data_IF_145902260020
#
_entry.id   IF_145902260020
#
_cell.length_a   1.000
_cell.length_b   1.000
_cell.length_c   1.000
_cell.angle_alpha   90.00
_cell.angle_beta   90.00
_cell.angle_gamma   90.00
#
_symmetry.space_group_name_H-M   'P 1'
#
loop_
_entity.id
_entity.type
_entity.pdbx_description
1 polymer ?
#
# COMPACT_ATOMS: atom_id res chain seq x y z
N UNK A 1 3.10 32.44 -4.48
CA UNK A 1 2.89 32.67 -2.86
C UNK A 1 3.95 31.52 -2.41
N UNK A 2 4.91 30.60 -2.73
CA UNK A 2 5.74 29.53 -2.56
C UNK A 2 6.58 30.15 -1.66
N UNK A 3 7.04 29.45 -0.87
CA UNK A 3 8.42 29.82 0.46
C UNK A 3 7.81 30.78 1.43
N UNK A 4 6.86 31.31 1.43
CA UNK A 4 5.84 32.62 2.26
C UNK A 4 5.24 32.04 3.01
N UNK A 5 4.95 32.84 4.59
CA UNK A 5 4.31 32.43 5.49
C UNK A 5 2.80 32.69 5.13
N UNK A 6 1.88 31.58 5.32
CA UNK A 6 -0.07 32.00 5.04
C UNK A 6 -0.04 33.55 5.66
N UNK A 7 -0.65 34.51 4.70
CA UNK A 7 -0.97 35.84 5.06
C UNK A 7 -1.89 35.66 6.14
N UNK A 8 -2.98 34.43 5.67
CA UNK A 8 -4.21 34.50 7.09
C UNK A 8 -4.53 33.15 7.49
N UNK A 9 -4.38 33.02 8.98
CA UNK A 9 -4.90 31.09 9.17
C UNK A 9 -6.22 31.31 9.87
N UNK A 10 -6.94 30.01 9.25
CA UNK A 10 -8.32 29.96 9.83
C UNK A 10 -8.38 29.75 11.12
N UNK A 11 -8.95 30.27 11.61
CA UNK A 11 -9.35 29.85 13.34
C UNK A 11 -9.50 28.25 13.78
N UNK A 12 -9.60 27.58 14.66
CA UNK A 12 -9.87 26.39 14.98
C UNK A 12 -11.42 25.87 15.02
N UNK A 13 -12.34 26.94 15.76
CA UNK A 13 -13.56 27.20 15.58
C UNK A 13 -14.02 26.54 14.09
N UNK A 14 -13.36 27.83 13.12
CA UNK A 14 -13.81 27.59 11.52
C UNK A 14 -13.14 26.77 11.15
N UNK A 15 -11.97 26.29 11.13
CA UNK A 15 -11.74 25.00 10.44
C UNK A 15 -12.93 23.74 10.49
N UNK A 16 -12.89 23.43 11.41
CA UNK A 16 -14.07 22.66 12.31
C UNK A 16 -15.40 22.94 11.42
N UNK A 17 -16.16 24.01 11.57
CA UNK A 17 -17.19 24.17 10.98
C UNK A 17 -17.10 24.10 9.49
N UNK A 18 -15.69 24.23 8.70
CA UNK A 18 -15.68 24.08 7.19
C UNK A 18 -15.95 22.60 7.24
N UNK A 19 -14.88 21.64 7.74
CA UNK A 19 -15.12 20.33 7.44
C UNK A 19 -16.18 19.62 7.99
N UNK A 20 -17.43 19.92 8.79
CA UNK A 20 -18.55 19.79 9.05
C UNK A 20 -19.39 20.12 8.00
N UNK A 21 -19.30 21.20 7.84
CA UNK A 21 -19.74 21.63 6.73
C UNK A 21 -20.05 21.28 4.96
N UNK A 22 -18.84 21.07 4.62
CA UNK A 22 -18.49 20.69 3.39
C UNK A 22 -19.45 19.14 3.45
N UNK A 23 -19.31 18.40 4.31
CA UNK A 23 -20.26 16.98 3.95
C UNK A 23 -21.28 16.85 4.22
N UNK A 24 -22.36 18.18 5.06
CA UNK A 24 -23.77 17.66 5.14
C UNK A 24 -24.19 18.14 3.64
N UNK A 25 -23.74 18.93 3.14
CA UNK A 25 -24.24 19.09 1.54
C UNK A 25 -23.69 17.82 1.06
N UNK A 26 -22.67 17.14 1.18
CA UNK A 26 -22.40 15.80 0.13
C UNK A 26 -23.58 14.54 0.60
N UNK A 27 -24.34 14.88 1.62
CA UNK A 27 -24.84 13.41 2.12
C UNK A 27 -26.34 13.75 1.17
N UNK A 28 -26.84 15.13 0.79
CA UNK A 28 -28.16 15.53 -0.11
C UNK A 28 -28.03 14.94 -1.90
N UNK A 29 -26.65 15.27 -1.69
CA UNK A 29 -26.36 14.71 -3.75
C UNK A 29 -25.58 13.55 -3.53
N UNK A 30 -25.89 12.73 -4.73
CA UNK A 30 -25.27 11.46 -5.06
C UNK A 30 -23.56 11.51 -4.63
N UNK A 31 -23.29 10.93 -4.40
CA UNK A 31 -21.52 11.58 -4.16
C UNK A 31 -20.82 10.72 -5.37
N UNK A 32 -20.12 11.83 -6.16
CA UNK A 32 -19.30 11.33 -7.54
C UNK A 32 -17.63 11.06 -6.32
N UNK A 33 -17.65 9.87 -5.93
CA UNK A 33 -16.42 9.27 -5.54
C UNK A 33 -14.97 9.55 -6.16
N UNK A 34 -14.82 11.01 -6.52
CA UNK A 34 -13.25 11.00 -7.25
C UNK A 34 -12.01 10.37 -6.41
N UNK A 35 -11.22 9.21 -6.99
CA UNK A 35 -9.70 8.95 -5.53
C UNK A 35 -9.18 9.74 -6.40
N UNK A 36 -8.52 10.16 -7.32
CA UNK A 36 -6.99 10.80 -7.61
C UNK A 36 -7.34 12.12 -7.99
N UNK A 37 -6.02 12.99 -7.67
CA UNK A 37 -5.89 14.14 -7.93
C UNK A 37 -4.29 14.61 -8.08
N UNK A 38 -3.96 14.13 -9.77
CA UNK A 38 -2.92 14.53 -9.37
C UNK A 38 -2.24 15.56 -9.72
N UNK A 39 -2.00 16.23 -8.96
CA UNK A 39 -1.35 17.08 -8.42
C UNK A 39 -0.04 18.16 -10.00
N UNK A 40 -0.13 19.30 -9.85
CA UNK A 40 1.26 20.30 -10.42
C UNK A 40 2.66 20.05 -10.28
N UNK A 41 2.22 19.60 -8.61
CA UNK A 41 3.40 19.59 -8.13
C UNK A 41 4.17 18.08 -7.74
N UNK A 42 5.27 17.22 -8.51
CA UNK A 42 5.40 16.14 -7.56
C UNK A 42 6.88 15.99 -6.67
N UNK A 43 6.55 15.69 -6.03
CA UNK A 43 8.24 15.26 -4.98
C UNK A 43 8.04 14.02 -4.81
N UNK A 44 9.73 13.41 -3.92
CA UNK A 44 10.13 12.66 -3.42
C UNK A 44 9.53 12.27 -2.08
N UNK A 45 9.66 10.44 -1.30
CA UNK A 45 9.07 10.52 -0.15
C UNK A 45 9.75 10.22 0.42
N UNK A 46 9.77 10.55 1.92
CA UNK A 46 10.90 10.46 2.89
C UNK A 46 11.75 9.13 2.71
N UNK A 47 13.11 8.92 2.59
CA UNK A 47 13.82 8.34 2.84
C UNK A 47 14.63 7.84 3.18
N UNK A 48 14.75 9.07 4.86
CA UNK A 48 15.13 8.60 6.08
C UNK A 48 14.78 8.38 7.37
N UNK A 49 15.92 7.88 8.15
CA UNK A 49 15.12 7.15 9.33
C UNK A 49 14.52 8.26 10.16
N UNK A 50 13.72 8.04 10.97
CA UNK A 50 12.98 9.44 11.70
C UNK A 50 14.14 9.73 12.59
N UNK A 51 15.30 8.90 12.85
CA UNK A 51 16.08 9.59 13.67
C UNK A 51 17.05 11.03 13.46
N UNK A 52 17.02 10.77 12.01
CA UNK A 52 17.61 12.30 11.55
C UNK A 52 16.88 13.16 11.39
N UNK A 53 15.29 12.95 11.58
CA UNK A 53 14.09 13.88 11.29
C UNK A 53 14.59 15.31 12.26
N UNK A 54 14.28 16.32 12.05
CA UNK A 54 13.87 17.24 12.90
C UNK A 54 12.50 17.76 12.99
N UNK A 55 12.27 17.76 14.48
CA UNK A 55 10.81 18.29 14.29
C UNK A 55 10.75 19.94 14.13
N UNK A 56 9.90 20.46 13.25
CA UNK A 56 8.95 21.49 12.67
C UNK A 56 7.72 21.65 13.83
N UNK A 57 6.78 22.60 13.85
CA UNK A 57 5.53 23.43 14.00
C UNK A 57 5.14 23.53 12.81
N UNK A 58 3.42 23.24 13.09
CA UNK A 58 2.78 24.24 11.87
C UNK A 58 3.10 25.47 11.82
N UNK A 59 3.84 26.33 12.86
CA UNK A 59 3.68 27.96 12.98
C UNK A 59 5.25 28.13 12.02
N UNK A 60 6.11 27.48 11.41
CA UNK A 60 7.08 27.14 10.79
C UNK A 60 6.99 27.26 9.54
N UNK A 61 5.81 26.85 8.76
CA UNK A 61 5.38 26.34 7.87
C UNK A 61 5.49 27.04 6.74
N UNK A 62 5.62 26.85 5.06
CA UNK A 62 5.57 27.85 4.66
C UNK A 62 5.15 26.82 3.23
N UNK A 63 4.13 27.85 2.58
CA UNK A 63 3.55 27.68 1.41
C UNK A 63 4.05 26.90 -0.15
N UNK A 64 3.75 26.01 -0.64
CA UNK A 64 3.70 25.42 -1.90
C UNK A 64 5.26 24.47 -1.44
N UNK A 65 5.48 24.07 -0.55
CA UNK A 65 7.26 23.87 -0.13
C UNK A 65 6.81 22.76 1.02
N UNK A 66 7.79 21.41 0.47
CA UNK A 66 7.95 20.33 0.65
C UNK A 66 9.56 20.79 1.86
N UNK A 67 9.12 20.26 3.55
CA UNK A 67 9.83 20.30 3.93
C UNK A 67 10.72 19.42 4.58
N UNK A 68 12.22 19.29 3.86
CA UNK A 68 13.08 18.03 3.59
C UNK A 68 13.46 18.22 5.16
N UNK A 69 13.65 17.22 5.50
CA UNK A 69 14.84 16.72 7.03
C UNK A 69 14.40 17.20 7.82
N UNK A 70 12.60 17.13 7.69
CA UNK A 70 12.03 17.55 8.98
C UNK A 70 10.52 17.09 9.07
N UNK A 71 10.04 16.83 10.55
CA UNK A 71 8.22 16.08 10.67
C UNK A 71 7.68 16.76 11.45
N UNK A 72 6.76 16.46 11.26
CA UNK A 72 5.65 17.16 12.52
C UNK A 72 4.77 16.12 13.21
N UNK A 73 4.87 16.05 14.52
CA UNK A 73 4.01 15.11 15.43
C UNK A 73 2.79 16.34 15.63
N UNK A 74 1.50 15.05 15.25
CA UNK A 74 0.29 15.73 15.32
C UNK A 74 -0.57 15.04 15.73
N UNK A 75 -1.83 15.16 16.43
CA UNK A 75 -2.77 14.29 16.46
C UNK A 75 -4.17 15.38 16.08
N UNK A 76 -5.25 13.94 15.69
CA UNK A 76 -6.86 14.30 14.99
C UNK A 76 -7.44 14.93 16.09
N UNK A 77 -8.24 15.75 15.71
CA UNK A 77 -8.91 16.81 16.90
C UNK A 77 -10.57 16.66 15.57
N UNK A 78 -10.48 15.96 14.60
CA UNK A 78 -11.86 16.05 14.06
C UNK A 78 -12.32 14.44 13.61
N UNK A 79 -12.80 13.94 13.28
CA UNK A 79 -13.33 12.51 12.76
C UNK A 79 -13.18 12.77 11.09
N UNK A 80 -12.07 11.68 10.36
CA UNK A 80 -12.17 12.07 9.23
C UNK A 80 -13.22 11.45 8.14
N UNK A 81 -12.82 12.40 7.36
CA UNK A 81 -13.93 12.04 5.93
C UNK A 81 -12.73 11.92 4.43
N UNK A 82 -13.55 10.72 4.39
CA UNK A 82 -13.21 10.30 2.88
C UNK A 82 -14.06 11.24 1.61
N UNK A 83 -13.56 11.81 1.43
CA UNK A 83 -14.08 12.26 -0.21
C UNK A 83 -13.36 12.00 -1.61
N UNK A 84 -12.48 12.45 -1.62
CA UNK A 84 -11.47 11.83 -2.91
C UNK A 84 -10.12 11.39 -1.87
N UNK A 85 -9.44 12.38 -1.14
CA UNK A 85 -8.13 12.38 0.04
C UNK A 85 -9.03 11.58 1.31
N UNK A 86 -8.91 11.07 2.25
CA UNK A 86 -8.65 10.98 3.65
C UNK A 86 -8.57 12.35 4.08
N UNK A 87 -9.67 13.42 4.41
CA UNK A 87 -9.62 14.80 5.17
C UNK A 87 -9.57 14.69 6.71
N UNK A 88 -8.59 15.24 7.63
CA UNK A 88 -9.38 15.39 8.69
C UNK A 88 -8.53 16.61 9.28
N UNK A 89 -9.07 17.35 10.74
CA UNK A 89 -8.38 18.21 10.98
C UNK A 89 -7.55 17.79 12.27
N UNK A 90 -5.87 18.06 12.40
CA UNK A 90 -5.01 17.99 13.39
C UNK A 90 -4.26 19.23 13.55
N UNK A 91 -4.04 18.98 15.36
CA UNK A 91 -3.57 19.82 15.73
C UNK A 91 -1.89 19.29 16.20
N UNK A 92 -0.70 20.03 16.57
CA UNK A 92 0.31 20.05 17.09
C UNK A 92 0.61 19.95 18.59
N UNK A 93 1.83 19.72 18.90
CA UNK A 93 1.93 19.76 20.55
C UNK A 93 1.70 21.22 21.13
N UNK A 94 1.74 22.29 20.14
CA UNK A 94 1.56 23.85 20.34
C UNK A 94 0.06 24.09 20.60
N UNK A 95 -0.82 23.41 20.27
CA UNK A 95 -2.13 23.40 19.63
C UNK A 95 -2.72 24.42 18.63
N UNK A 96 -1.80 24.52 17.98
CA UNK A 96 -1.53 24.82 16.59
C UNK A 96 -2.48 23.86 15.97
N UNK A 97 -3.14 24.32 14.75
CA UNK A 97 -4.46 23.07 13.34
C UNK A 97 -4.25 23.42 12.41
N UNK A 98 -3.93 22.83 11.34
CA UNK A 98 -4.43 22.18 10.22
C UNK A 98 -5.19 21.24 9.79
N UNK A 99 -6.10 21.50 8.56
CA UNK A 99 -5.94 20.62 7.90
C UNK A 99 -4.95 19.59 6.86
N UNK A 100 -5.33 18.42 7.21
CA UNK A 100 -4.34 17.30 6.79
C UNK A 100 -4.97 16.24 5.53
N UNK A 101 -4.35 16.55 4.49
CA UNK A 101 -5.25 15.78 3.21
C UNK A 101 -4.35 14.39 2.84
N UNK A 102 -4.95 13.05 3.22
CA UNK A 102 -3.95 11.69 2.68
C UNK A 102 -4.42 11.55 1.53
N UNK A 103 -3.67 11.08 0.72
CA UNK A 103 -3.40 10.20 -0.73
C UNK A 103 -3.20 9.07 -0.68
N UNK A 104 -3.73 8.10 -1.89
CA UNK A 104 -2.97 6.70 -1.50
C UNK A 104 -3.50 6.06 -0.97
N UNK A 105 -4.43 5.96 0.02
CA UNK A 105 -4.48 4.82 1.43
C UNK A 105 -4.99 3.27 0.92
N UNK A 106 -4.48 2.84 1.52
CA UNK A 106 -5.60 1.62 1.20
C UNK A 106 -6.80 1.50 0.70
N UNK A 107 -7.26 1.35 -0.51
CA UNK A 107 -8.97 1.34 -0.85
C UNK A 107 -9.48 0.45 -0.21
N UNK A 108 -9.25 -0.57 0.25
CA UNK A 108 -10.02 -1.17 0.81
C UNK A 108 -10.35 -1.44 2.44
N UNK A 109 -10.05 -0.73 2.84
CA UNK A 109 -9.92 -0.08 4.36
C UNK A 109 -10.87 1.33 4.43
N UNK A 110 -11.41 1.19 5.92
CA UNK A 110 -12.10 2.28 6.05
C UNK A 110 -11.33 3.25 5.82
N UNK A 111 -11.60 5.15 6.05
CA UNK A 111 -10.48 5.93 6.26
C UNK A 111 -10.66 6.29 7.88
N UNK A 112 -12.06 5.56 8.16
CA UNK A 112 -11.84 5.47 9.88
C UNK A 112 -11.49 4.61 10.51
N UNK A 113 -10.46 3.48 9.94
CA UNK A 113 -9.71 2.43 10.56
C UNK A 113 -8.21 2.64 10.25
N UNK A 114 -8.07 3.50 8.65
CA UNK A 114 -6.87 4.25 8.77
C UNK A 114 -6.20 5.35 9.21
N UNK A 115 -7.70 6.13 9.64
CA UNK A 115 -7.13 7.30 10.83
C UNK A 115 -7.48 7.19 12.13
N UNK A 116 -7.92 6.28 13.20
CA UNK A 116 -9.04 5.94 13.96
C UNK A 116 -8.75 7.50 14.77
N UNK A 117 -10.00 8.05 15.37
CA UNK A 117 -10.29 9.00 16.51
C UNK A 117 -8.98 9.08 17.45
N UNK A 118 -8.77 10.33 17.73
CA UNK A 118 -7.42 10.74 19.00
C UNK A 118 -6.23 10.28 18.00
N UNK A 119 -6.00 10.19 16.92
CA UNK A 119 -4.85 9.11 16.28
C UNK A 119 -3.70 10.17 16.57
N UNK A 120 -2.50 9.91 17.38
CA UNK A 120 -1.24 10.61 17.18
C UNK A 120 -0.37 9.93 16.16
N UNK A 121 0.45 11.23 14.88
CA UNK A 121 1.31 10.70 14.18
C UNK A 121 2.19 11.17 14.13
N UNK A 122 3.32 10.96 13.04
CA UNK A 122 4.34 11.68 13.02
C UNK A 122 4.01 11.79 11.07
N UNK A 123 4.15 12.86 10.48
CA UNK A 123 4.08 13.37 9.02
C UNK A 123 5.84 13.72 8.96
N UNK A 124 6.29 12.85 7.97
CA UNK A 124 7.60 12.93 7.69
C UNK A 124 7.54 14.11 6.83
N UNK A 125 8.84 15.00 6.47
CA UNK A 125 8.85 16.29 5.16
C UNK A 125 7.80 16.43 4.92
N UNK A 126 6.43 17.49 5.75
CA UNK A 126 5.37 17.65 5.36
C UNK A 126 5.16 18.26 4.14
N UNK A 127 4.20 18.53 2.65
CA UNK A 127 4.00 18.94 2.00
C UNK A 127 3.09 20.75 2.42
N UNK A 128 3.49 21.70 2.40
CA UNK A 128 1.92 22.76 2.57
C UNK A 128 2.01 23.30 1.92
N UNK A 129 0.50 23.19 1.67
CA UNK A 129 0.23 23.69 0.01
C UNK A 129 -1.00 24.56 0.62
N UNK A 130 -1.63 25.66 -0.74
CA UNK A 130 -2.66 25.87 -0.63
C UNK A 130 -3.87 25.27 -1.81
N UNK A 131 -4.58 24.97 -1.18
CA UNK A 131 -6.21 24.45 -1.40
C UNK A 131 -6.74 25.22 -2.64
N UNK A 132 -7.38 24.42 -3.75
CA UNK A 132 -8.22 25.11 -4.89
C UNK A 132 -9.45 26.25 -4.46
N UNK A 133 -9.81 25.81 -2.90
CA UNK A 133 -10.52 26.90 -2.57
C UNK A 133 -9.56 27.81 -1.57
N UNK A 134 -8.77 28.25 -2.04
CA UNK A 134 -8.08 29.47 -1.49
C UNK A 134 -7.66 29.37 0.11
N UNK A 135 -7.45 27.85 0.50
CA UNK A 135 -7.49 27.76 2.24
C UNK A 135 -6.04 27.15 2.31
N UNK A 136 -5.24 26.38 3.21
CA UNK A 136 -4.09 25.99 3.28
C UNK A 136 -4.62 24.44 3.73
N UNK A 137 -3.36 23.58 3.54
CA UNK A 137 -3.42 22.38 4.24
C UNK A 137 -2.27 21.57 4.16
N UNK A 138 -2.20 20.82 5.03
CA UNK A 138 -0.96 19.38 4.99
C UNK A 138 -1.27 18.62 3.52
N UNK A 139 -0.47 18.06 3.40
CA UNK A 139 -0.68 16.92 1.75
C UNK A 139 0.27 16.06 2.47
N UNK A 140 -0.16 14.60 1.94
CA UNK A 140 1.08 13.35 1.97
C UNK A 140 0.74 12.34 0.96
N UNK A 141 1.23 12.53 -0.32
CA UNK A 141 0.79 11.50 -1.38
C UNK A 141 1.71 9.96 -0.85
N UNK A 142 2.47 10.05 0.03
CA UNK A 142 3.18 8.76 0.26
C UNK A 142 2.80 8.27 1.82
N UNK A 143 2.32 7.23 1.39
CA UNK A 143 1.91 6.41 2.71
C UNK A 143 3.09 6.29 3.63
N UNK A 144 3.87 5.89 3.19
CA UNK A 144 5.29 5.71 4.21
C UNK A 144 5.64 6.75 4.78
N UNK A 145 5.30 8.04 4.54
CA UNK A 145 5.50 9.47 5.05
C UNK A 145 5.15 9.61 6.69
N UNK A 146 3.88 8.67 6.68
CA UNK A 146 3.21 8.45 7.83
C UNK A 146 3.03 7.84 8.91
N UNK A 147 3.34 7.99 10.16
CA UNK A 147 4.13 7.14 11.17
C UNK A 147 2.83 6.97 12.55
N UNK A 148 1.92 5.74 12.58
CA UNK A 148 1.23 6.34 13.36
C UNK A 148 1.94 5.63 14.88
N UNK A 149 1.52 6.41 15.96
CA UNK A 149 2.08 6.38 17.40
C UNK A 149 1.25 6.04 18.35
N UNK A 150 1.94 5.15 19.26
CA UNK A 150 1.13 4.68 20.72
C UNK A 150 0.89 5.69 21.42
N UNK A 151 -0.13 6.02 21.88
CA UNK A 151 -0.10 7.30 23.17
C UNK A 151 0.57 7.04 24.29
N UNK A 152 1.61 6.02 24.48
CA UNK A 152 2.81 5.42 25.62
C UNK A 152 4.13 5.52 24.96
N UNK A 153 3.98 6.00 23.67
CA UNK A 153 5.63 6.29 23.19
C UNK A 153 5.98 7.23 23.39
N UNK A 154 7.15 7.24 23.73
CA UNK A 154 8.26 8.00 24.71
C UNK A 154 8.15 9.43 24.07
N UNK A 155 8.61 9.25 22.29
CA UNK A 155 8.19 10.76 21.96
C UNK A 155 7.15 11.33 22.18
N UNK A 156 5.82 10.58 22.72
CA UNK A 156 4.56 11.40 22.98
C UNK A 156 4.72 11.85 24.29
N UNK A 157 5.24 10.64 25.24
CA UNK A 157 5.10 11.41 26.61
C UNK A 157 6.15 12.32 27.21
N UNK A 158 6.73 12.36 26.32
CA UNK A 158 8.45 13.84 26.99
C UNK A 158 7.56 15.11 26.37
N UNK A 159 6.43 14.60 25.78
CA UNK A 159 6.19 16.09 25.22
C UNK A 159 4.77 16.70 25.91
N UNK A 160 5.18 18.05 26.23
CA UNK A 160 4.05 18.62 26.89
C UNK A 160 3.09 19.57 26.00
N UNK A 161 1.87 18.76 26.08
CA UNK A 161 0.71 19.29 24.79
C UNK A 161 0.10 20.25 25.74
N UNK A 162 -0.07 21.37 25.03
CA UNK A 162 -0.61 22.85 25.68
C UNK A 162 -1.86 22.86 26.04
N UNK A 163 -2.62 21.67 25.00
CA UNK A 163 -4.39 21.70 25.36
C UNK A 163 -4.68 19.51 26.34
N UNK A 164 -3.95 19.75 27.06
CA UNK A 164 -3.75 18.60 27.98
C UNK A 164 -2.98 17.20 26.95
N UNK A 165 -2.90 16.06 27.66
CA UNK A 165 -1.89 14.85 27.47
C UNK A 165 -2.66 13.99 26.84
N UNK A 166 -2.59 13.85 25.61
CA UNK A 166 -3.28 12.88 24.82
C UNK A 166 -4.20 11.67 25.99
N UNK A 167 -5.30 11.05 25.67
CA UNK A 167 -6.21 10.49 26.52
C UNK A 167 -5.43 8.93 26.29
N UNK A 168 -4.10 8.48 27.33
CA UNK A 168 -3.82 7.26 27.54
C UNK A 168 -4.94 6.08 28.15
N UNK A 169 -5.29 5.29 26.67
CA UNK A 169 -6.29 4.12 26.49
C UNK A 169 -5.28 3.23 27.47
N UNK A 170 -6.05 2.96 28.44
CA UNK A 170 -5.81 1.49 29.29
C UNK A 170 -5.18 0.53 28.75
N UNK A 171 -3.94 0.36 28.76
CA UNK A 171 -3.02 -1.00 28.38
C UNK A 171 -3.62 -2.01 29.13
N UNK A 172 -3.90 -2.61 27.65
CA UNK A 172 -4.71 -4.38 27.77
C UNK A 172 -3.69 -4.85 28.23
N UNK A 173 -3.46 -6.00 28.76
CA UNK A 173 -2.77 -7.11 29.20
C UNK A 173 -2.43 -8.34 28.07
N UNK A 174 -1.02 -8.44 27.16
CA UNK A 174 -1.58 -9.37 26.39
C UNK A 174 -2.37 -10.23 26.30
N UNK A 175 -3.14 -10.97 27.26
CA UNK A 175 -4.20 -12.06 27.12
C UNK A 175 -5.79 -11.09 26.54
N UNK A 176 -5.60 -10.20 27.05
CA UNK A 176 -6.87 -8.87 26.65
C UNK A 176 -6.42 -8.37 25.18
N UNK A 177 -5.42 -8.00 24.86
CA UNK A 177 -5.17 -7.92 23.26
C UNK A 177 -5.41 -9.24 22.32
N UNK A 178 -4.72 -10.45 22.59
CA UNK A 178 -5.16 -11.46 21.93
C UNK A 178 -6.28 -12.12 21.88
N UNK A 179 -7.88 -11.66 22.95
CA UNK A 179 -8.82 -11.67 22.89
C UNK A 179 -9.32 -10.65 21.92
N UNK A 180 -8.80 -9.59 22.22
CA UNK A 180 -9.49 -7.96 20.81
C UNK A 180 -8.70 -8.09 19.67
N UNK A 181 -7.93 -8.90 19.24
CA UNK A 181 -7.65 -9.38 17.77
C UNK A 181 -7.79 -10.71 17.59
N UNK A 182 -8.03 -11.59 18.07
CA UNK A 182 -9.39 -13.05 17.75
C UNK A 182 -11.03 -12.14 17.59
N UNK A 183 -11.34 -11.52 18.19
CA UNK A 183 -12.55 -10.82 17.81
C UNK A 183 -12.83 -10.09 16.72
N UNK A 184 -11.71 -9.01 16.48
CA UNK A 184 -11.47 -8.31 14.95
C UNK A 184 -11.26 -9.47 13.75
N UNK A 185 -10.48 -10.27 14.06
CA UNK A 185 -9.91 -11.46 13.18
C UNK A 185 -11.63 -12.14 13.15
N UNK A 186 -11.95 -12.64 13.77
CA UNK A 186 -14.10 -13.82 13.64
C UNK A 186 -14.57 -12.54 13.02
N UNK A 187 -14.41 -11.11 13.32
CA UNK A 187 -15.41 -10.34 11.95
C UNK A 187 -14.69 -9.81 11.05
N UNK A 188 -13.48 -10.69 10.52
CA UNK A 188 -12.79 -10.30 9.60
C UNK A 188 -12.17 -8.79 8.67
N UNK A 189 -12.29 -8.19 10.41
CA UNK A 189 -11.73 -6.71 10.37
C UNK A 189 -9.60 -7.26 10.93
N UNK A 190 -9.14 -7.47 9.42
CA UNK A 190 -7.59 -8.20 9.84
C UNK A 190 -6.72 -6.97 10.27
N UNK A 191 -7.19 -5.80 9.56
CA UNK A 191 -6.15 -5.06 9.84
C UNK A 191 -6.21 -4.38 11.44
N UNK A 192 -7.39 -4.30 12.07
CA UNK A 192 -7.68 -3.91 13.53
C UNK A 192 -6.90 -5.10 14.36
N UNK A 193 -7.53 -6.85 14.30
CA UNK A 193 -6.68 -7.99 14.31
C UNK A 193 -5.23 -7.66 14.57
N UNK A 194 -4.52 -7.11 13.10
CA UNK A 194 -3.23 -6.58 13.41
C UNK A 194 -2.33 -5.60 14.56
N UNK A 195 -3.34 -5.04 14.28
CA UNK A 195 -3.41 -3.92 15.68
C UNK A 195 -2.81 -4.31 16.35
N UNK A 196 -4.16 -4.64 16.90
CA UNK A 196 -4.50 -5.52 18.71
C UNK A 196 -3.05 -6.23 18.87
N UNK A 197 -3.07 -7.65 18.29
CA UNK A 197 -2.02 -8.55 18.02
C UNK A 197 -0.76 -8.24 18.64
N UNK A 198 -0.27 -6.88 17.52
CA UNK A 198 1.18 -6.03 17.56
C UNK A 198 1.47 -5.41 19.12
N UNK A 199 0.75 -4.51 19.39
CA UNK A 199 -0.18 -3.81 20.35
C UNK A 199 0.30 -4.73 22.03
N UNK A 200 -0.64 -5.56 21.59
CA UNK A 200 -0.09 -7.21 22.52
C UNK A 200 1.29 -7.43 22.56
N UNK A 201 1.88 -7.78 21.27
CA UNK A 201 3.24 -8.25 21.50
C UNK A 201 4.16 -6.72 21.87
N UNK A 202 3.99 -5.76 22.07
CA UNK A 202 4.57 -4.99 22.25
C UNK A 202 4.80 -4.39 24.00
N UNK A 203 3.52 -5.31 24.64
CA UNK A 203 3.27 -4.61 26.27
C UNK A 203 4.33 -5.52 26.82
N UNK A 204 4.54 -4.47 27.67
CA UNK A 204 5.77 -4.48 29.32
C UNK A 204 6.05 -5.79 29.50
N UNK A 205 5.39 -6.65 29.77
CA UNK A 205 5.10 -7.99 30.25
C UNK A 205 4.31 -9.42 29.91
N UNK A 206 5.60 -10.11 28.63
CA UNK A 206 4.90 -11.01 28.40
C UNK A 206 6.41 -12.24 28.26
N UNK A 207 5.70 -13.49 28.45
CA UNK A 207 6.21 -14.49 28.56
C UNK A 207 6.80 -14.93 26.93
N UNK A 208 7.60 -15.58 26.19
CA UNK A 208 7.93 -15.97 25.17
C UNK A 208 7.22 -16.82 24.48
N UNK A 209 6.03 -17.66 25.44
CA UNK A 209 4.87 -18.66 24.96
C UNK A 209 4.12 -17.49 24.33
N UNK A 210 3.32 -16.99 25.28
CA UNK A 210 2.54 -15.76 24.51
C UNK A 210 2.81 -15.05 23.66
N UNK A 211 4.19 -14.39 23.78
CA UNK A 211 4.95 -13.81 22.13
C UNK A 211 4.55 -14.63 20.73
N UNK A 212 4.93 -15.53 21.37
CA UNK A 212 4.98 -16.99 19.93
C UNK A 212 3.45 -16.97 19.55
N UNK A 213 1.97 -17.28 20.46
CA UNK A 213 0.85 -16.79 20.11
C UNK A 213 0.58 -15.93 19.47
N UNK A 214 0.52 -14.89 20.06
CA UNK A 214 0.41 -13.27 19.07
C UNK A 214 0.91 -13.57 17.99
N UNK A 215 2.71 -13.59 17.66
CA UNK A 215 2.93 -13.40 16.48
C UNK A 215 1.95 -14.57 15.19
N UNK A 216 1.88 -16.07 15.59
CA UNK A 216 1.24 -16.81 15.16
C UNK A 216 -0.27 -16.57 14.85
N UNK A 217 -0.79 -15.85 15.71
CA UNK A 217 -2.20 -14.98 15.23
C UNK A 217 -1.68 -13.65 14.04
N UNK A 218 -1.16 -12.77 14.38
CA UNK A 218 -1.00 -12.40 13.44
C UNK A 218 -0.52 -12.27 12.26
N UNK A 219 0.45 -13.12 12.10
CA UNK A 219 0.89 -13.82 10.81
C UNK A 219 -0.48 -14.45 10.09
N UNK A 220 -1.21 -15.07 10.30
CA UNK A 220 -2.57 -15.24 9.36
C UNK A 220 -3.61 -14.38 9.67
N UNK A 221 -3.43 -13.12 10.57
CA UNK A 221 -4.12 -12.13 9.80
C UNK A 221 -3.58 -11.48 8.89
N UNK A 222 -2.08 -11.37 8.52
CA UNK A 222 -1.43 -10.87 7.60
C UNK A 222 -0.83 -11.36 6.56
N UNK A 223 -1.43 -13.30 6.30
CA UNK A 223 -1.71 -13.71 5.02
C UNK A 223 -3.39 -12.91 4.61
N UNK A 224 -4.20 -12.86 5.58
CA UNK A 224 -5.63 -12.33 4.90
C UNK A 224 -5.62 -11.03 4.44
N UNK A 225 -4.42 -9.94 4.10
CA UNK A 225 -4.27 -8.61 3.94
C UNK A 225 -3.13 -8.42 2.91
N UNK A 226 -2.48 -9.94 2.44
CA UNK A 226 -1.73 -9.80 2.11
C UNK A 226 -0.89 -9.10 1.37
N UNK A 227 -0.50 -9.27 3.38
CA UNK A 227 1.02 -8.83 3.95
C UNK A 227 1.83 -10.14 4.05
N UNK A 228 3.04 -10.15 2.95
CA UNK A 228 3.22 -12.06 3.35
C UNK A 228 4.64 -11.91 4.15
N UNK A 229 5.66 -10.49 3.64
CA UNK A 229 6.50 -10.58 4.16
C UNK A 229 6.50 -10.12 6.11
N UNK A 230 5.30 -9.71 6.92
CA UNK A 230 4.90 -9.41 7.91
C UNK A 230 5.06 -10.93 8.19
N UNK A 231 3.91 -11.86 7.27
CA UNK A 231 4.02 -13.25 7.93
C UNK A 231 4.95 -13.68 7.91
N UNK A 232 6.00 -13.43 6.85
CA UNK A 232 7.09 -14.41 7.64
C UNK A 232 7.97 -14.03 8.81
N UNK A 233 8.23 -12.91 8.68
CA UNK A 233 8.75 -12.27 9.38
C UNK A 233 8.00 -12.93 10.90
N UNK A 234 6.78 -13.26 11.29
CA UNK A 234 6.29 -13.64 12.71
C UNK A 234 6.29 -15.21 12.75
N UNK A 235 6.34 -15.80 11.28
CA UNK A 235 6.55 -17.63 11.58
C UNK A 235 8.19 -17.66 11.23
N UNK A 236 9.15 -16.85 10.76
CA UNK A 236 10.63 -17.41 10.75
C UNK A 236 10.85 -17.11 12.17
N UNK A 237 10.57 -15.76 12.89
CA UNK A 237 10.83 -15.32 14.26
C UNK A 237 10.23 -16.86 15.27
N UNK A 238 9.24 -17.30 14.84
CA UNK A 238 8.59 -18.96 15.88
C UNK A 238 9.66 -19.72 15.67
N UNK A 239 9.97 -20.18 14.25
CA UNK A 239 10.37 -20.89 13.70
C UNK A 239 12.15 -21.72 14.27
N UNK A 240 12.46 -20.31 14.61
CA UNK A 240 13.79 -20.26 15.86
C UNK A 240 13.92 -21.26 16.55
N UNK A 241 12.42 -20.66 17.39
CA UNK A 241 12.52 -21.36 18.71
C UNK A 241 11.45 -22.63 18.68
N UNK A 242 10.83 -23.19 17.66
CA UNK A 242 9.78 -23.78 17.70
C UNK A 242 9.91 -24.26 16.07
N UNK A 243 11.05 -24.98 15.36
CA UNK A 243 11.10 -25.43 14.56
C UNK A 243 10.22 -26.35 13.61
N UNK A 244 9.38 -27.53 14.72
CA UNK A 244 8.66 -28.10 14.03
C UNK A 244 7.00 -27.75 14.38
N UNK A 245 6.90 -26.58 14.45
CA UNK A 245 5.59 -25.81 14.32
C UNK A 245 4.76 -25.96 13.36
N UNK A 246 4.22 -26.94 13.30
CA UNK A 246 3.02 -27.19 12.29
C UNK A 246 2.79 -25.62 11.48
N UNK A 247 1.22 -24.84 12.32
CA UNK A 247 0.98 -24.36 11.63
C UNK A 247 2.09 -22.92 11.72
N UNK A 248 3.12 -22.45 12.01
CA UNK A 248 4.23 -21.59 11.80
C UNK A 248 5.04 -21.60 10.23
N UNK A 249 4.81 -23.52 10.23
CA UNK A 249 5.45 -23.88 8.79
C UNK A 249 4.72 -23.66 7.34
N UNK A 250 3.25 -24.04 8.17
CA UNK A 250 2.18 -23.76 6.53
C UNK A 250 2.27 -22.51 6.58
N UNK A 251 2.43 -21.49 7.29
CA UNK A 251 1.42 -19.92 7.09
C UNK A 251 3.11 -19.37 6.44
N UNK A 252 4.22 -19.75 6.82
CA UNK A 252 5.67 -19.93 6.31
C UNK A 252 5.48 -19.93 4.75
N UNK A 253 4.92 -21.42 4.27
CA UNK A 253 4.47 -21.90 2.82
C UNK A 253 3.50 -20.88 2.37
N UNK A 254 2.67 -20.50 2.48
CA UNK A 254 1.65 -19.53 2.35
C UNK A 254 2.50 -18.34 2.00
N UNK A 255 2.97 -17.97 2.71
CA UNK A 255 3.65 -16.73 2.30
C UNK A 255 4.72 -16.61 1.42
N UNK A 256 5.69 -17.36 1.18
CA UNK A 256 6.92 -17.70 -0.09
C UNK A 256 5.91 -18.00 -1.02
N UNK A 257 4.61 -18.59 -1.00
CA UNK A 257 3.84 -18.82 -2.13
C UNK A 257 3.40 -17.53 -2.47
N UNK A 258 2.70 -16.66 -1.87
CA UNK A 258 1.99 -15.48 -1.92
C UNK A 258 3.01 -14.49 -3.04
N UNK A 259 4.44 -14.44 -2.42
CA UNK A 259 5.79 -13.50 -2.89
C UNK A 259 6.31 -14.75 -4.22
N UNK A 260 5.49 -15.41 -4.55
CA UNK A 260 5.70 -16.56 -5.83
C UNK A 260 7.51 -16.60 -5.82
N UNK A 261 8.02 -16.82 -4.28
CA UNK A 261 8.72 -18.09 -4.06
C UNK A 261 8.71 -19.67 -3.71
N UNK A 262 7.92 -20.27 -4.91
CA UNK A 262 7.79 -21.42 -4.95
C UNK A 262 8.97 -22.37 -4.10
N UNK A 263 10.16 -21.99 -4.54
CA UNK A 263 11.31 -22.93 -3.92
C UNK A 263 11.25 -23.03 -2.63
N UNK A 264 11.13 -22.03 -1.83
CA UNK A 264 11.52 -21.69 -0.08
C UNK A 264 9.81 -22.14 0.21
N UNK A 265 8.71 -21.55 -0.50
CA UNK A 265 7.55 -22.57 -0.44
C UNK A 265 7.20 -23.94 -0.06
N UNK A 266 7.95 -24.93 -0.91
CA UNK A 266 8.25 -26.40 -1.12
C UNK A 266 9.09 -26.57 -0.04
N UNK A 267 9.73 -26.48 0.59
CA UNK A 267 11.07 -26.76 1.50
C UNK A 267 10.33 -26.51 2.66
N UNK A 268 9.39 -25.60 3.07
CA UNK A 268 8.55 -25.44 4.40
C UNK A 268 7.50 -26.55 4.32
N UNK A 269 6.71 -26.72 3.28
CA UNK A 269 5.77 -28.00 3.06
C UNK A 269 6.21 -28.93 3.25
N UNK A 270 7.30 -29.20 2.37
CA UNK A 270 7.99 -30.42 2.86
C UNK A 270 7.99 -31.06 4.17
N UNK A 271 8.50 -29.75 5.32
CA UNK A 271 9.18 -29.73 6.34
C UNK A 271 7.92 -30.21 7.56
N UNK A 272 7.08 -29.71 7.13
CA UNK A 272 5.57 -29.71 7.90
C UNK A 272 5.23 -31.33 7.30
N UNK A 273 4.82 -31.50 6.23
CA UNK A 273 4.52 -33.16 5.61
C UNK A 273 5.36 -34.06 6.21
N UNK A 274 6.74 -33.97 6.67
CA UNK A 274 7.52 -34.70 7.41
C UNK A 274 7.02 -34.88 8.90
N UNK A 275 6.28 -34.28 9.28
CA UNK A 275 5.89 -34.08 10.55
C UNK A 275 4.93 -34.66 10.56
N UNK A 276 3.54 -34.19 9.35
CA UNK A 276 2.32 -34.87 9.14
C UNK A 276 2.03 -35.02 8.16
N UNK A 277 2.36 -36.17 7.62
CA UNK A 277 1.92 -36.81 6.39
C UNK A 277 0.65 -36.82 6.05
N UNK A 278 -0.36 -36.69 6.78
CA UNK A 278 -1.87 -36.61 6.58
C UNK A 278 -2.35 -35.62 6.61
N UNK A 279 -1.78 -34.26 6.63
CA UNK A 279 -2.15 -32.80 6.37
C UNK A 279 -2.77 -32.25 5.36
N UNK A 280 -4.13 -32.63 5.37
CA UNK A 280 -4.62 -32.11 4.07
C UNK A 280 -4.43 -31.04 3.37
N UNK A 281 -4.29 -30.09 4.15
CA UNK A 281 -3.71 -28.35 3.78
C UNK A 281 -2.24 -28.71 3.23
N UNK A 282 -1.66 -29.42 4.03
CA UNK A 282 -0.20 -29.24 3.59
C UNK A 282 0.06 -30.01 1.90
N UNK A 283 -0.94 -31.29 2.11
CA UNK A 283 -0.69 -32.03 0.84
C UNK A 283 -1.33 -31.30 -0.56
N UNK A 284 -2.81 -30.18 -0.11
CA UNK A 284 -3.00 -29.14 -1.24
C UNK A 284 -2.04 -28.14 -1.70
N UNK A 285 -1.40 -27.70 -0.66
CA UNK A 285 -0.58 -26.69 -0.73
C UNK A 285 0.74 -27.29 -1.89
N UNK A 286 1.50 -28.59 -1.54
CA UNK A 286 2.29 -28.93 -1.83
C UNK A 286 2.36 -29.75 -3.54
N UNK A 287 0.65 -29.50 -3.88
CA UNK A 287 0.31 -29.36 -5.12
C UNK A 287 0.32 -28.33 -6.08
N UNK A 288 -0.51 -27.67 -5.23
CA UNK A 288 -0.05 -26.06 -5.74
C UNK A 288 1.11 -25.79 -5.74
N UNK A 289 2.31 -25.45 -5.07
CA UNK A 289 3.49 -25.22 -5.19
C UNK A 289 4.20 -26.10 -6.29
N UNK A 290 4.49 -27.19 -6.37
CA UNK A 290 4.69 -28.31 -7.46
C UNK A 290 3.78 -27.43 -8.89
N UNK A 291 2.96 -27.42 -9.15
CA UNK A 291 2.09 -26.86 -10.55
C UNK A 291 2.88 -25.71 -10.74
N UNK A 292 3.24 -24.93 -9.94
CA UNK A 292 3.54 -23.13 -9.91
C UNK A 292 4.96 -23.23 -10.41
N UNK A 293 6.07 -24.18 -10.04
CA UNK A 293 7.17 -24.24 -10.36
C UNK A 293 7.35 -24.60 -11.49
N UNK A 294 6.43 -25.68 -12.32
CA UNK A 294 6.07 -26.08 -13.54
C UNK A 294 5.74 -25.32 -14.72
N UNK A 295 4.73 -24.22 -14.20
CA UNK A 295 4.61 -23.06 -15.32
C UNK A 295 5.78 -22.12 -15.17
N UNK A 296 6.18 -22.00 -13.86
CA UNK A 296 7.72 -20.83 -14.06
C UNK A 296 8.38 -21.20 -14.77
N UNK A 297 9.14 -22.71 -14.41
CA UNK A 297 10.31 -22.96 -14.92
C UNK A 297 9.52 -23.46 -16.27
N UNK A 298 8.82 -23.82 -17.10
CA UNK A 298 8.91 -24.67 -18.58
C UNK A 298 7.49 -24.19 -19.34
N UNK A 299 6.80 -22.96 -18.47
CA UNK A 299 5.45 -22.62 -19.52
C UNK A 299 4.47 -22.96 -19.76
N UNK A 300 4.21 -24.62 -18.78
CA UNK A 300 3.30 -25.57 -18.76
C UNK A 300 2.03 -25.05 -18.44
N UNK A 301 0.86 -24.34 -19.03
CA UNK A 301 -0.16 -24.30 -18.50
C UNK A 301 -1.05 -25.20 -19.08
N UNK A 302 -2.72 -25.42 -18.54
CA UNK A 302 -3.53 -25.37 -18.64
C UNK A 302 -4.40 -24.65 -19.07
N UNK A 303 -4.76 -24.22 -20.16
CA UNK A 303 -5.52 -22.81 -20.74
C UNK A 303 -6.62 -23.38 -20.85
N UNK A 304 -6.91 -24.53 -21.39
CA UNK A 304 -8.61 -24.80 -20.72
C UNK A 304 -9.48 -24.80 -19.63
N UNK A 305 -8.27 -25.46 -18.19
CA UNK A 305 -8.71 -25.29 -17.00
C UNK A 305 -8.67 -23.75 -16.61
N UNK A 306 -7.99 -23.04 -17.20
CA UNK A 306 -7.82 -21.89 -17.00
C UNK A 306 -8.99 -21.18 -17.31
N UNK A 307 -9.58 -21.01 -18.62
CA UNK A 307 -10.95 -20.28 -19.07
C UNK A 307 -11.99 -20.76 -18.21
N UNK A 308 -12.37 -22.51 -18.16
CA UNK A 308 -13.12 -22.92 -17.44
C UNK A 308 -13.59 -22.18 -16.13
N UNK A 309 -11.88 -22.13 -15.23
CA UNK A 309 -11.86 -21.21 -14.12
C UNK A 309 -12.21 -19.85 -14.16
N UNK A 310 -12.07 -19.04 -15.06
CA UNK A 310 -11.85 -17.99 -15.42
C UNK A 310 -13.80 -17.40 -15.41
N UNK A 311 -14.62 -18.41 -16.38
CA UNK A 311 -16.11 -18.32 -15.87
C UNK A 311 -16.91 -18.53 -14.96
N UNK A 312 -15.98 -19.00 -13.83
CA UNK A 312 -16.91 -19.36 -12.67
C UNK A 312 -17.18 -17.89 -12.00
N UNK A 313 -16.64 -17.27 -11.89
CA UNK A 313 -16.71 -15.95 -11.05
C UNK A 313 -16.71 -14.40 -12.22
N UNK A 314 -17.37 -13.35 -11.93
CA UNK A 314 -17.52 -12.32 -12.58
C UNK A 314 -15.93 -11.41 -12.33
N UNK A 315 -15.40 -11.77 -11.17
CA UNK A 315 -14.02 -11.44 -11.26
C UNK A 315 -12.90 -12.00 -10.98
N UNK A 316 -12.34 -13.00 -11.65
CA UNK A 316 -12.00 -14.09 -12.23
C UNK A 316 -10.22 -13.81 -11.38
N UNK A 317 -9.99 -14.38 -10.68
CA UNK A 317 -8.48 -14.43 -10.08
C UNK A 317 -7.48 -15.37 -10.26
N UNK A 318 -7.58 -15.79 -11.51
CA UNK A 318 -6.70 -17.38 -11.24
C UNK A 318 -5.60 -17.10 -10.85
N UNK A 319 -5.31 -18.19 -10.33
CA UNK A 319 -3.92 -18.58 -9.61
C UNK A 319 -2.90 -19.46 -10.51
N UNK A 320 -2.51 -18.55 -11.08
CA UNK A 320 -1.34 -19.12 -11.77
C UNK A 320 0.24 -18.44 -12.05
N UNK A 321 1.07 -18.67 -12.28
CA UNK A 321 2.63 -17.38 -12.34
C UNK A 321 3.05 -17.16 -13.71
N UNK A 322 3.69 -16.11 -13.55
CA UNK A 322 4.32 -16.00 -14.76
C UNK A 322 5.53 -16.74 -15.25
N UNK A 323 6.12 -17.10 -16.76
CA UNK A 323 7.00 -17.60 -17.12
C UNK A 323 7.79 -16.69 -18.44
N UNK A 324 8.66 -17.12 -18.56
CA UNK A 324 9.61 -15.80 -19.21
C UNK A 324 10.46 -17.36 -20.02
N UNK A 325 10.17 -17.11 -21.35
CA UNK A 325 10.66 -18.21 -22.31
C UNK A 325 11.93 -17.44 -22.91
N UNK A 326 12.61 -17.81 -23.93
CA UNK A 326 14.38 -17.64 -24.53
C UNK A 326 13.53 -15.90 -25.20
N UNK A 327 13.76 -15.31 -24.17
CA UNK A 327 13.73 -13.80 -24.17
C UNK A 327 14.13 -12.93 -23.44
N UNK A 328 14.81 -11.65 -23.85
CA UNK A 328 15.57 -10.91 -23.11
C UNK A 328 14.63 -9.46 -23.49
N UNK A 329 14.68 -8.69 -21.99
CA UNK A 329 14.67 -6.88 -22.42
C UNK A 329 16.08 -6.79 -22.93
N UNK A 330 16.54 -5.90 -24.17
CA UNK A 330 17.48 -5.11 -24.63
C UNK A 330 17.02 -3.52 -24.96
N UNK A 331 17.99 -2.95 -24.83
CA UNK A 331 17.73 -1.96 -25.84
C UNK A 331 18.23 -2.20 -27.26
N UNK A 332 17.28 -1.64 -28.03
CA UNK A 332 17.42 -1.91 -29.58
C UNK A 332 17.67 -0.95 -30.37
N UNK A 333 17.33 1.14 -29.89
CA UNK A 333 17.73 1.84 -30.56
C UNK A 333 17.47 2.81 -30.08
N UNK A 334 18.54 4.03 -30.47
CA UNK A 334 18.03 5.24 -29.39
C UNK A 334 16.39 5.49 -29.43
N UNK A 335 15.92 5.50 -30.84
CA UNK A 335 14.75 6.02 -31.33
C UNK A 335 13.75 4.92 -30.56
N UNK A 336 14.16 3.51 -30.77
CA UNK A 336 12.56 2.68 -30.45
C UNK A 336 13.03 2.45 -28.73
N UNK A 337 14.06 2.55 -28.16
CA UNK A 337 14.09 2.09 -26.48
C UNK A 337 14.26 0.83 -26.20
N UNK A 338 13.72 0.28 -24.91
CA UNK A 338 13.78 -1.24 -24.83
C UNK A 338 12.81 -1.82 -25.58
N UNK A 339 13.15 -3.15 -26.04
CA UNK A 339 12.17 -4.31 -26.83
C UNK A 339 12.89 -5.32 -26.25
N UNK A 340 11.84 -6.35 -26.48
CA UNK A 340 11.45 -7.64 -26.14
C UNK A 340 12.70 -8.43 -27.29
N UNK A 341 13.49 -9.23 -27.23
CA UNK A 341 14.45 -10.19 -27.93
C UNK A 341 14.21 -11.68 -28.14
N UNK A 342 14.04 -12.53 -29.02
CA UNK A 342 14.41 -14.04 -28.71
C UNK A 342 16.54 -14.16 -28.23
N UNK A 343 16.24 -14.70 -27.47
CA UNK A 343 17.74 -15.51 -27.12
C UNK A 343 18.16 -16.45 -27.58
N UNK A 344 17.14 -17.45 -28.63
CA UNK A 344 17.57 -18.55 -29.06
C UNK A 344 16.33 -18.65 -30.06
N UNK A 345 16.67 -19.59 -31.32
CA UNK A 345 15.34 -19.81 -32.56
C UNK A 345 14.37 -20.63 -31.68
N UNK A 346 13.16 -20.03 -31.80
CA UNK A 346 12.28 -20.95 -31.12
C UNK A 346 11.48 -21.44 -32.46
N UNK A 347 10.09 -22.34 -31.83
CA UNK A 347 9.04 -22.75 -32.79
C UNK A 347 8.37 -22.37 -32.82
N UNK A 348 7.38 -22.04 -34.41
CA UNK A 348 5.95 -21.59 -34.08
C UNK A 348 5.35 -22.08 -33.61
N UNK A 349 4.37 -21.38 -32.79
CA UNK A 349 3.63 -21.43 -31.66
C UNK A 349 4.36 -21.49 -29.86
N UNK A 350 5.74 -22.01 -29.84
CA UNK A 350 5.97 -21.90 -28.62
C UNK A 350 5.89 -20.38 -27.73
N UNK A 351 5.49 -21.29 -26.42
CA UNK A 351 4.78 -19.65 -25.38
C UNK A 351 6.23 -19.01 -25.43
N UNK A 352 6.59 -18.02 -25.90
CA UNK A 352 7.60 -16.52 -25.23
C UNK A 352 7.35 -16.48 -24.14
N UNK A 353 5.94 -15.78 -23.65
CA UNK A 353 6.26 -15.08 -22.19
C UNK A 353 3.96 -15.42 -21.95
N UNK A 354 4.33 -15.30 -20.49
CA UNK A 354 3.06 -15.06 -19.53
C UNK A 354 3.35 -14.56 -18.72
N UNK A 355 2.53 -13.71 -18.38
CA UNK A 355 2.96 -12.63 -17.50
C UNK A 355 1.48 -12.48 -16.19
N UNK A 356 1.59 -12.55 -15.42
CA UNK A 356 0.31 -12.33 -14.72
C UNK A 356 0.30 -11.07 -14.28
N UNK A 357 -0.80 -10.93 -13.98
CA UNK A 357 -0.85 -9.35 -13.58
C UNK A 357 -0.12 -9.02 -12.29
N UNK A 358 0.28 -7.83 -11.92
CA UNK A 358 0.74 -7.63 -10.57
C UNK A 358 -0.37 -7.00 -9.60
N UNK A 359 -1.25 -6.44 -10.21
CA UNK A 359 -2.87 -6.31 -10.04
C UNK A 359 -3.93 -6.56 -10.76
N UNK A 360 -4.82 -6.46 -9.96
CA UNK A 360 -6.40 -6.47 -11.10
C UNK A 360 -7.48 -6.23 -9.80
N UNK A 361 -8.24 -5.22 -10.88
CA UNK A 361 -8.87 -4.55 -10.24
C UNK A 361 -9.96 -5.12 -10.88
N UNK A 362 -11.47 -5.22 -10.67
CA UNK A 362 -12.87 -5.11 -11.06
C UNK A 362 -13.63 -4.12 -10.92
N UNK A 363 -14.47 -3.47 -11.92
CA UNK A 363 -15.66 -2.47 -11.79
C UNK A 363 -16.26 -2.62 -10.69
N UNK A 364 -16.84 -3.67 -10.74
CA UNK A 364 -17.85 -4.55 -9.56
C UNK A 364 -17.06 -4.12 -8.03
N UNK A 365 -15.58 -3.95 -7.72
CA UNK A 365 -15.15 -3.58 -6.81
C UNK A 365 -15.01 -2.37 -6.80
N UNK A 366 -15.20 -1.73 -7.22
CA UNK A 366 -15.15 0.01 -7.50
C UNK A 366 -17.03 0.70 -7.50
N UNK A 367 -16.74 1.51 -6.32
CA UNK A 367 -17.69 2.89 -6.18
C UNK A 367 -17.08 3.63 -7.86
N UNK A 368 -17.74 4.09 -8.18
CA UNK A 368 -17.74 5.16 -9.57
C UNK A 368 -16.70 6.23 -9.20
N UNK A 369 -15.48 6.11 -9.97
CA UNK A 369 -14.15 6.92 -9.44
C UNK A 369 -13.98 8.00 -10.88
N UNK A 370 -13.86 8.89 -10.66
CA UNK A 370 -13.13 9.85 -11.58
C UNK A 370 -11.95 10.37 -10.67
N UNK A 371 -10.80 10.38 -11.73
CA UNK A 371 -9.22 10.41 -11.97
C UNK A 371 -8.80 11.83 -12.75
N UNK A 372 -8.52 12.96 -11.71
CA UNK A 372 -8.91 13.97 -12.38
C UNK A 372 -7.00 14.76 -12.63
N UNK A 373 -6.40 14.60 -13.33
CA UNK A 373 -4.75 14.86 -13.31
C UNK A 373 -4.80 16.52 -13.95
N UNK A 374 -4.10 16.92 -12.74
CA UNK A 374 -4.36 18.87 -13.01
C UNK A 374 -3.35 19.06 -13.89
N UNK A 375 -2.41 19.00 -13.92
CA UNK A 375 -1.40 18.64 -15.19
C UNK A 375 -1.81 18.42 -16.74
N UNK A 376 -2.43 17.58 -17.22
CA UNK A 376 -2.82 17.69 -18.46
C UNK A 376 -4.32 18.29 -18.63
N UNK A 377 -5.08 18.49 -17.36
CA UNK A 377 -6.63 18.76 -17.18
C UNK A 377 -7.25 17.61 -17.79
N UNK A 378 -6.88 16.85 -18.05
CA UNK A 378 -7.80 15.21 -18.06
C UNK A 378 -8.59 14.76 -16.61
N UNK A 379 -9.57 14.64 -17.29
CA UNK A 379 -10.96 13.27 -16.19
C UNK A 379 -10.66 12.80 -17.16
N UNK A 380 -9.81 11.00 -16.33
CA UNK A 380 -10.02 9.98 -16.79
C UNK A 380 -11.64 9.24 -15.67
N UNK A 381 -12.43 8.62 -15.92
CA UNK A 381 -13.51 7.50 -15.27
C UNK A 381 -13.06 6.28 -15.25
N UNK A 382 -12.79 5.87 -14.08
CA UNK A 382 -12.43 4.10 -13.89
C UNK A 382 -11.76 4.18 -13.02
N UNK A 383 -11.53 2.65 -13.04
CA UNK A 383 -10.98 2.28 -12.00
C UNK A 383 -9.36 2.10 -11.47
N UNK A 384 -8.58 3.01 -12.16
CA UNK A 384 -7.64 3.22 -12.05
C UNK A 384 -6.51 3.61 -11.48
N UNK A 385 -6.77 4.27 -10.34
CA UNK A 385 -6.43 4.85 -9.29
C UNK A 385 -6.92 3.95 -8.25
N UNK A 386 -7.75 3.56 -7.88
CA UNK A 386 -8.06 2.51 -6.78
C UNK A 386 -7.21 1.17 -7.24
N UNK A 387 -7.19 0.93 -8.62
CA UNK A 387 -5.89 0.08 -9.16
C UNK A 387 -4.82 0.25 -8.38
N UNK A 388 -4.29 1.72 -8.55
CA UNK A 388 -2.74 2.42 -8.47
C UNK A 388 -2.71 2.23 -7.02
N UNK A 389 -3.63 2.60 -6.08
CA UNK A 389 -3.62 2.37 -4.34
C UNK A 389 -2.98 1.26 -4.35
N UNK A 390 -3.87 0.13 -4.81
CA UNK A 390 -3.81 -1.21 -4.33
C UNK A 390 -2.29 -1.47 -4.55
N UNK A 391 -1.60 -1.06 -5.54
CA UNK A 391 -0.16 -1.68 -6.48
C UNK A 391 0.45 -0.65 -5.00
N UNK A 392 0.68 0.32 -4.25
CA UNK A 392 1.29 0.95 -3.53
C UNK A 392 1.26 0.86 -2.16
N UNK A 393 0.00 0.08 -1.96
CA UNK A 393 -0.32 -0.56 -0.76
C UNK A 393 0.19 -2.33 -0.88
N UNK A 394 0.11 -2.95 -1.98
CA UNK A 394 0.75 -4.06 -2.50
C UNK A 394 2.36 -3.86 -2.08
N UNK A 395 2.71 -3.19 -2.47
CA UNK A 395 4.58 -2.91 -2.34
C UNK A 395 5.06 -2.22 -0.73
N UNK A 396 4.26 -1.58 -0.33
CA UNK A 396 4.48 -1.40 1.40
C UNK A 396 4.16 -2.40 1.85
N UNK A 397 3.17 -3.28 2.00
CA UNK A 397 2.86 -4.67 2.71
C UNK A 397 4.24 -5.75 2.38
N UNK A 398 4.75 -6.03 0.76
CA UNK A 398 5.60 -6.84 0.36
C UNK A 398 6.85 -6.00 -0.31
N UNK A 399 7.85 -5.27 0.77
CA UNK A 399 9.19 -4.32 0.23
C UNK A 399 9.83 -4.95 -1.12
N UNK A 400 10.31 -6.41 -0.92
CA UNK A 400 11.22 -6.90 -1.78
C UNK A 400 10.58 -6.97 -2.93
N UNK A 401 9.02 -7.23 -3.19
CA UNK A 401 9.07 -7.01 -5.16
C UNK A 401 8.74 -5.57 -5.40
N UNK A 402 9.32 -4.28 -4.84
CA UNK A 402 9.41 -3.20 -5.45
C UNK A 402 10.82 -2.90 -6.37
N UNK A 403 11.88 -3.86 -6.12
CA UNK A 403 12.74 -3.94 -7.09
C UNK A 403 12.49 -4.05 -8.46
N UNK A 404 11.62 -5.67 -8.56
CA UNK A 404 11.00 -5.99 -9.94
C UNK A 404 10.17 -4.57 -10.33
N UNK A 405 9.20 -4.23 -10.20
CA UNK A 405 8.33 -3.12 -10.26
C UNK A 405 8.81 -1.85 -10.69
N UNK A 406 9.77 -1.19 -10.26
CA UNK A 406 10.26 -0.01 -10.32
C UNK A 406 11.37 0.08 -11.68
N UNK A 407 11.49 -1.52 -12.38
CA UNK A 407 12.09 -1.81 -13.24
C UNK A 407 11.49 -1.51 -14.92
N UNK A 408 9.79 -1.70 -13.96
CA UNK A 408 8.77 -1.76 -15.08
C UNK A 408 8.88 -0.09 -15.94
N UNK A 409 8.47 0.19 -17.01
CA UNK A 409 8.32 1.41 -17.95
C UNK A 409 7.64 2.70 -17.45
N UNK A 410 8.47 4.05 -16.63
CA UNK A 410 7.71 4.63 -16.36
C UNK A 410 7.12 5.90 -17.02
N UNK A 411 7.29 6.17 -18.86
CA UNK A 411 7.23 7.16 -19.39
C UNK A 411 8.39 8.01 -20.07
N UNK A 412 8.40 8.61 -21.03
CA UNK A 412 9.44 8.97 -21.63
C UNK A 412 9.89 10.45 -20.88
N UNK A 413 9.22 10.86 -20.15
CA UNK A 413 9.44 12.22 -19.33
C UNK A 413 10.49 12.02 -18.23
N UNK A 414 10.87 10.73 -17.90
CA UNK A 414 11.43 10.14 -16.61
C UNK A 414 13.06 9.34 -17.30
N UNK A 415 12.66 9.43 -18.32
CA UNK A 415 14.28 9.04 -19.33
C UNK A 415 15.62 9.42 -18.37
N UNK A 416 16.20 8.62 -18.02
CA UNK A 416 17.44 9.00 -17.13
C UNK A 416 17.33 9.47 -16.03
N UNK A 417 16.02 9.55 -14.86
CA UNK A 417 15.94 9.53 -13.53
C UNK A 417 16.59 8.34 -13.03
N UNK A 418 17.19 7.77 -12.19
CA UNK A 418 17.42 6.41 -11.47
C UNK A 418 16.40 6.29 -11.19
N UNK A 419 15.59 4.64 -11.45
CA UNK A 419 14.50 4.76 -9.99
C UNK A 419 14.59 4.70 -8.62
N UNK A 420 13.71 5.40 -8.01
CA UNK A 420 13.93 5.44 -6.21
C UNK A 420 14.69 3.82 -5.93
N UNK A 421 15.44 3.80 -5.58
CA UNK A 421 15.71 2.57 -4.54
C UNK A 421 14.78 2.31 -3.30
N UNK A 422 13.90 1.31 -4.31
CA UNK A 422 12.78 1.10 -3.30
C UNK A 422 13.23 0.20 -2.40
N UNK A 423 13.45 0.89 -1.11
CA UNK A 423 14.02 0.35 0.06
C UNK A 423 12.26 -0.04 0.66
N UNK A 424 12.50 -1.01 1.93
CA UNK A 424 11.13 -1.15 1.95
C UNK A 424 10.35 0.36 2.94
N UNK A 425 11.42 1.20 3.21
CA UNK A 425 11.43 2.28 4.01
C UNK A 425 10.41 3.82 3.09
N UNK A 426 10.47 3.48 1.80
CA UNK A 426 10.13 4.69 0.72
C UNK A 426 9.27 4.05 -0.45
N UNK A 427 8.12 4.73 -0.38
CA UNK A 427 7.42 3.83 -1.67
C UNK A 427 6.91 5.76 -2.67
N UNK A 428 7.64 5.76 -3.98
CA UNK A 428 7.11 7.11 -4.63
C UNK A 428 5.91 6.44 -5.34
N UNK A 429 4.78 6.97 -4.80
CA UNK A 429 3.13 7.05 -5.40
C UNK A 429 3.19 7.57 -6.49
N UNK A 430 3.98 9.07 -6.67
CA UNK A 430 4.21 9.36 -8.31
C UNK A 430 4.73 8.30 -9.25
N UNK A 431 5.97 7.87 -8.71
CA UNK A 431 6.50 7.34 -9.66
C UNK A 431 5.56 5.48 -10.01
N UNK A 432 4.87 4.88 -8.78
CA UNK A 432 4.52 4.04 -8.73
C UNK A 432 2.94 4.70 -10.01
N UNK A 433 2.34 5.51 -9.80
CA UNK A 433 1.02 6.40 -10.42
C UNK A 433 1.67 6.01 -12.38
N UNK A 434 2.88 7.05 -12.69
CA UNK A 434 3.84 7.04 -14.38
C UNK A 434 3.69 5.11 -14.44
N UNK A 435 4.24 4.23 -13.70
CA UNK A 435 4.49 3.18 -13.79
C UNK A 435 2.91 2.77 -13.93
N UNK A 436 2.29 2.32 -13.37
CA UNK A 436 0.45 2.17 -13.48
C UNK A 436 0.02 2.86 -14.98
N UNK A 437 0.02 3.87 -15.41
CA UNK A 437 -0.30 4.51 -16.41
C UNK A 437 0.13 3.64 -17.73
N UNK A 438 1.35 3.60 -17.44
CA UNK A 438 1.89 2.81 -19.02
C UNK A 438 2.18 1.43 -18.84
N UNK A 439 1.66 1.00 -17.92
CA UNK A 439 1.52 -1.17 -17.92
C UNK A 439 -0.15 -1.50 -17.59
N UNK A 440 -0.49 -0.26 -17.17
CA UNK A 440 -2.02 -1.47 -17.10
C UNK A 440 -2.68 -1.17 -18.23
N UNK A 441 -3.58 -2.81 -18.55
CA UNK A 441 -4.16 -2.98 -19.64
C UNK A 441 -5.56 -3.50 -19.19
N UNK A 442 -7.10 -2.67 -19.47
CA UNK A 442 -8.43 -2.93 -19.27
C UNK A 442 -8.92 -3.22 -21.17
N UNK A 443 -10.00 -3.52 -20.86
CA UNK A 443 -11.53 -3.85 -21.66
C UNK A 443 -11.79 -2.72 -21.52
N UNK A 444 -11.96 -1.67 -22.68
CA UNK A 444 -13.03 -0.21 -22.50
C UNK A 444 -14.07 -1.07 -23.24
N UNK A 445 -15.37 -0.61 -22.77
CA UNK A 445 -16.91 -0.98 -22.92
C UNK A 445 -16.97 -0.77 -24.60
N UNK A 446 -16.48 -0.65 -25.71
CA UNK A 446 -16.39 -0.33 -26.68
C UNK A 446 -15.85 -1.22 -27.29
N UNK A 447 -14.83 -1.94 -27.12
CA UNK A 447 -13.89 -3.43 -27.93
C UNK A 447 -12.90 -2.99 -28.71
N UNK A 448 -12.43 -1.54 -28.60
CA UNK A 448 -11.44 -0.85 -29.25
C UNK A 448 -10.22 -0.95 -28.06
N UNK A 449 -8.97 -1.51 -28.46
CA UNK A 449 -7.54 -1.52 -27.63
C UNK A 449 -7.44 0.10 -27.65
N UNK A 450 -6.91 0.50 -26.89
CA UNK A 450 -6.23 2.08 -26.76
C UNK A 450 -4.74 1.49 -27.09
N UNK A 451 -4.35 1.42 -28.38
CA UNK A 451 -2.59 1.58 -28.73
C UNK A 451 -2.13 2.50 -27.53
N UNK A 452 -1.06 1.93 -26.78
CA UNK A 452 -0.14 2.99 -25.93
C UNK A 452 0.15 4.09 -26.63
N UNK A 453 -0.28 5.01 -26.12
CA UNK A 453 -0.03 6.19 -26.37
C UNK A 453 1.54 6.34 -27.33
N UNK A 454 0.64 6.65 -28.76
CA UNK A 454 2.03 7.15 -29.42
C UNK A 454 2.45 8.57 -29.28
N UNK A 455 3.43 8.67 -28.79
CA UNK A 455 3.62 10.47 -28.69
C UNK A 455 3.47 11.03 -29.89
N UNK A 456 2.69 11.88 -30.40
CA UNK A 456 2.39 12.68 -30.89
C UNK A 456 3.89 13.20 -31.68
N UNK A 457 4.14 13.23 -32.95
CA UNK A 457 5.16 13.44 -33.80
C UNK A 457 4.84 15.04 -33.58
N UNK A 458 5.74 15.87 -33.39
CA UNK A 458 5.60 17.38 -33.26
C UNK A 458 5.96 17.46 -34.97
N UNK A 459 5.09 18.11 -35.66
CA UNK A 459 5.28 18.20 -36.91
C UNK A 459 6.70 19.52 -36.62
N UNK A 460 7.78 19.49 -37.51
CA UNK A 460 8.90 20.26 -37.72
C UNK A 460 8.07 21.77 -38.61
#
# INVERSE_FOLDING_TARGET
>A
MQGKKPTHRIPRSQLIQIHDRQYSYENDCQPLVAHERITSFVYSPCTQPLSYLQRISLTDLVLETVHRGKYLLLRTIVHPKKIVEIKTVVKDPNGDVEVLELYNQNPNRSHKDIIPNDSIMILKEPYYKISAQGGTSLRCDHPTDLIFLDANNSMVQDLTWKTGTPRIHKILTAAEYKTLGNDYFKKRKFYEAIKAYSDGISSSEISDPEISLLKLNRSQAHLKVHHFEGALSDCQNILKNEPNNIKALYRCAKAFYGLENYDEALVQVKKLLKIDLKNVDGQRELTSIVTRIEEKGKGRYNFNQMIEEAKKSSTPRLDNTSYVGPVQITEISTDRGRGLVLTEDVRKGQLLLYSKAFSITYPTECSEVHHFNAVTKLVKTGDHGVNTAQVINKLQNNPSLSSSFFQLYAGRHRIGGTPPTATAEAIDSFWVSDICSMNTFGVLEDGVNPSPIQPTKSKS
#
